data_IF_999547062033
#
_entry.id   IF_999547062033
#
_cell.length_a   1.000
_cell.length_b   1.000
_cell.length_c   1.000
_cell.angle_alpha   90.00
_cell.angle_beta   90.00
_cell.angle_gamma   90.00
#
_symmetry.space_group_name_H-M   'P 1'
#
loop_
_entity.id
_entity.type
_entity.pdbx_description
1 polymer ?
#
# COMPACT_ATOMS: atom_id res chain seq x y z
N UNK A 1 10.21 -18.67 -15.61
CA UNK A 1 9.29 -18.19 -16.45
C UNK A 1 8.21 -17.59 -15.58
N UNK A 2 7.84 -18.20 -14.59
CA UNK A 2 6.56 -17.73 -13.84
C UNK A 2 7.51 -17.09 -12.60
N UNK A 3 8.35 -17.33 -12.37
CA UNK A 3 9.24 -16.76 -11.16
C UNK A 3 9.66 -15.04 -11.58
N UNK A 4 9.50 -14.74 -13.05
CA UNK A 4 9.95 -14.01 -13.71
C UNK A 4 8.56 -12.98 -13.42
N UNK A 5 7.95 -13.23 -13.73
CA UNK A 5 6.74 -12.41 -13.76
C UNK A 5 6.02 -12.51 -12.76
N UNK A 6 6.26 -12.78 -11.57
CA UNK A 6 6.28 -12.46 -10.12
C UNK A 6 7.19 -11.71 -10.05
N UNK A 7 8.44 -11.60 -10.02
CA UNK A 7 9.38 -10.13 -9.74
C UNK A 7 9.16 -9.41 -10.12
N UNK A 8 8.76 -9.07 -11.47
CA UNK A 8 8.22 -8.23 -12.47
C UNK A 8 7.06 -7.07 -11.72
N UNK A 9 5.92 -7.97 -11.37
CA UNK A 9 4.64 -7.72 -10.61
C UNK A 9 5.50 -6.82 -9.50
N UNK A 10 6.12 -7.76 -8.78
CA UNK A 10 6.53 -7.29 -7.45
C UNK A 10 7.14 -6.28 -7.34
N UNK A 11 7.97 -5.57 -8.54
CA UNK A 11 9.13 -4.67 -8.75
C UNK A 11 8.48 -3.28 -9.12
N UNK A 12 7.11 -3.38 -9.90
CA UNK A 12 6.39 -2.82 -10.42
C UNK A 12 5.86 -1.86 -9.44
N UNK A 13 6.05 -0.71 -8.96
CA UNK A 13 5.43 0.42 -8.47
C UNK A 13 4.07 0.63 -8.05
N UNK A 14 3.94 1.42 -9.64
CA UNK A 14 2.29 1.56 -9.99
C UNK A 14 1.68 0.40 -9.59
N UNK A 15 2.06 -0.96 -9.93
CA UNK A 15 1.20 -2.33 -9.41
C UNK A 15 1.07 -1.99 -8.59
N UNK A 16 2.32 -2.12 -7.42
CA UNK A 16 2.00 -1.59 -5.87
C UNK A 16 1.19 -0.63 -5.10
N UNK A 17 1.17 0.34 -5.54
CA UNK A 17 0.48 1.65 -5.16
C UNK A 17 -1.11 1.23 -5.72
N UNK A 18 -1.56 1.03 -7.13
CA UNK A 18 -2.83 0.67 -7.13
C UNK A 18 -3.63 -0.44 -6.76
N UNK A 19 -2.44 -1.56 -6.14
CA UNK A 19 -3.26 -3.10 -5.80
C UNK A 19 -4.19 -2.45 -4.36
N UNK A 20 -5.01 -2.64 -4.62
CA UNK A 20 -6.19 -2.70 -3.26
C UNK A 20 -6.37 -3.71 -2.37
N UNK A 21 -5.61 -4.57 -2.72
CA UNK A 21 -5.48 -5.60 -1.53
C UNK A 21 -4.10 -5.18 -0.72
N UNK A 22 -3.18 -4.45 -1.06
CA UNK A 22 -1.76 -3.61 -0.71
C UNK A 22 -2.03 -2.23 0.18
N UNK A 23 -2.81 -1.87 -0.40
CA UNK A 23 -3.50 -0.86 0.74
C UNK A 23 -3.35 -1.16 2.10
N UNK A 24 -2.75 -0.24 2.70
CA UNK A 24 -2.40 -0.08 4.41
C UNK A 24 -4.02 0.35 4.67
N UNK A 25 -4.23 -0.40 5.82
CA UNK A 25 -5.58 -0.31 6.27
C UNK A 25 -5.70 1.28 6.57
N UNK A 26 -6.78 1.89 6.44
CA UNK A 26 -6.73 3.56 7.36
C UNK A 26 -6.20 3.07 8.78
N UNK A 27 -5.21 3.87 9.71
CA UNK A 27 -4.82 3.44 10.69
C UNK A 27 -5.51 4.57 11.06
N UNK A 28 -5.88 4.00 12.96
CA UNK A 28 -6.45 5.07 13.40
C UNK A 28 -5.62 6.80 13.41
N UNK A 29 -6.99 7.46 13.29
CA UNK A 29 -6.59 9.01 13.15
C UNK A 29 -5.80 9.32 14.32
N UNK A 30 -5.20 9.90 14.22
CA UNK A 30 -3.84 10.37 15.39
C UNK A 30 -5.34 11.30 15.93
N UNK A 31 -5.68 10.96 17.33
CA UNK A 31 -6.21 12.28 18.41
C UNK A 31 -5.52 13.74 17.85
N UNK A 32 -6.75 14.56 17.65
CA UNK A 32 -6.60 16.06 18.03
C UNK A 32 -6.63 16.57 18.90
N UNK A 33 -6.02 17.79 19.80
CA UNK A 33 -6.38 17.76 20.61
C UNK A 33 -7.38 18.74 20.73
N UNK A 34 -7.96 18.98 21.91
CA UNK A 34 -8.82 20.46 21.70
C UNK A 34 -8.18 21.34 21.56
N UNK A 35 -9.07 22.30 21.41
CA UNK A 35 -8.35 23.91 21.52
C UNK A 35 -8.42 24.21 22.39
N UNK A 36 -7.13 25.48 23.11
CA UNK A 36 -7.44 26.22 24.66
C UNK A 36 -8.91 27.15 24.91
#
# INVERSE_FOLDING_TARGET
MISDIRHYVKSCLPCLQNNPLRQKPPGALKPIKPPE
#
